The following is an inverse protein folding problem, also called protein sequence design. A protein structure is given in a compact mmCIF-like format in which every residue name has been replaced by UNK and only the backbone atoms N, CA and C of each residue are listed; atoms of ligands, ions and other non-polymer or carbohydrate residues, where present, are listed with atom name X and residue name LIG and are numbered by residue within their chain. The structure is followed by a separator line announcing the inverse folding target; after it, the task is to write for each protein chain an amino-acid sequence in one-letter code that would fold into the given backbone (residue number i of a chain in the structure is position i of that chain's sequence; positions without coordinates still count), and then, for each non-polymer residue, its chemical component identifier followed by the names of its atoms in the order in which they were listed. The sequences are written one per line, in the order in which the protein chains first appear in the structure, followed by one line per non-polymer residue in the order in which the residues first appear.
data_IF_560045037073
#
_entry.id   IF_560045037073
#
_cell.length_a   1.000
_cell.length_b   1.000
_cell.length_c   1.000
_cell.angle_alpha   90.00
_cell.angle_beta   90.00
_cell.angle_gamma   90.00
#
_symmetry.space_group_name_H-M   'P 1'
#
loop_
_entity.id
_entity.type
_entity.pdbx_description
1 polymer ?
#
# COMPACT_ATOMS: atom_id res chain seq x y z
N UNK A 1 -3.47 -11.19 13.27
CA UNK A 1 -3.62 -10.90 14.28
C UNK A 1 -5.12 -9.85 13.75
N UNK A 2 -6.07 -10.16 14.71
CA UNK A 2 -7.65 -9.84 14.34
C UNK A 2 -7.19 -7.91 15.36
N UNK A 3 -8.76 -7.48 14.87
CA UNK A 3 -8.78 -6.08 15.15
C UNK A 3 -9.99 -6.07 16.56
N UNK A 4 -8.91 -5.33 17.54
CA UNK A 4 -9.71 -5.79 18.75
C UNK A 4 -11.58 -4.67 19.05
N UNK A 5 -11.13 -4.32 18.05
CA UNK A 5 -12.55 -3.17 18.35
C UNK A 5 -13.91 -4.17 17.70
N UNK A 6 -13.27 -4.53 16.29
CA UNK A 6 -14.71 -5.25 14.96
C UNK A 6 -14.50 -6.53 15.10
N UNK A 7 -12.89 -7.09 15.28
CA UNK A 7 -13.01 -8.80 15.25
C UNK A 7 -12.62 -9.32 13.94
N UNK A 8 -12.22 -8.42 13.11
CA UNK A 8 -11.93 -8.62 11.54
C UNK A 8 -10.07 -8.94 11.49
N UNK A 9 -9.65 -9.85 10.40
CA UNK A 9 -8.46 -9.85 9.94
C UNK A 9 -7.82 -8.70 9.39
N UNK A 10 -6.85 -8.48 10.61
CA UNK A 10 -5.70 -7.25 9.94
C UNK A 10 -4.73 -7.77 8.52
N UNK A 11 -4.62 -7.15 7.77
CA UNK A 11 -3.36 -7.01 7.10
C UNK A 11 -2.05 -6.88 7.87
N UNK A 12 -0.98 -7.61 6.77
CA UNK A 12 0.12 -7.11 7.39
C UNK A 12 0.48 -5.52 7.64
N UNK A 13 1.03 -5.29 8.38
CA UNK A 13 1.66 -4.16 9.22
C UNK A 13 0.85 -2.46 8.93
N UNK A 14 -0.64 -2.86 8.88
CA UNK A 14 -1.81 -2.18 8.80
C UNK A 14 -1.61 -1.31 10.15
N UNK A 15 -1.80 -0.37 10.04
CA UNK A 15 -1.79 1.02 11.00
C UNK A 15 -3.41 1.34 11.67
N UNK A 16 -4.31 0.74 10.82
CA UNK A 16 -5.84 0.84 11.08
C UNK A 16 -6.21 -0.16 10.38
N UNK A 17 -7.25 -0.82 10.75
CA UNK A 17 -8.55 -1.59 10.44
C UNK A 17 -9.22 -1.31 9.48
N UNK A 18 -8.87 -1.78 8.21
CA UNK A 18 -9.40 -1.78 6.93
C UNK A 18 -11.22 -1.69 7.02
N UNK A 19 -11.68 -2.34 7.97
CA UNK A 19 -13.47 -2.59 7.79
C UNK A 19 -13.63 -1.49 9.10
N UNK A 20 -12.91 -1.45 9.82
CA UNK A 20 -13.71 0.05 10.82
C UNK A 20 -13.39 1.26 11.36
N UNK A 21 -11.82 1.17 10.52
CA UNK A 21 -10.92 2.58 10.67
C UNK A 21 -10.44 2.47 11.88
N UNK A 22 -10.54 1.79 13.00
CA UNK A 22 -9.62 2.09 14.23
C UNK A 22 -8.14 1.50 14.44
N UNK A 23 -7.36 2.39 15.10
CA UNK A 23 -6.05 2.28 14.92
C UNK A 23 -5.70 1.19 15.45
N UNK A 24 -4.54 0.40 15.06
CA UNK A 24 -4.30 -0.73 15.27
C UNK A 24 -2.73 0.03 16.22
N UNK A 25 -2.80 -0.87 17.50
CA UNK A 25 -1.40 -1.20 18.65
C UNK A 25 -0.72 -1.71 18.32
N UNK A 26 0.08 -1.25 17.49
CA UNK A 26 1.85 -2.23 17.33
C UNK A 26 2.73 -1.84 18.58
N UNK A 27 2.67 -3.04 19.05
CA UNK A 27 3.99 -3.41 19.81
C UNK A 27 5.24 -3.15 19.07
N UNK A 28 6.21 -2.37 20.40
CA UNK A 28 7.61 -2.09 19.77
C UNK A 28 8.54 -2.58 20.67
N UNK A 29 9.53 -3.17 19.48
CA UNK A 29 10.50 -4.11 19.84
C UNK A 29 11.90 -2.57 19.67
N UNK A 30 12.88 -3.18 20.35
CA UNK A 30 14.19 -2.57 20.42
C UNK A 30 15.75 -3.51 19.72
N UNK A 31 15.40 -2.63 18.93
CA UNK A 31 16.81 -3.14 17.86
C UNK A 31 17.41 -4.00 18.60
N UNK A 32 18.17 -5.03 18.79
CA UNK A 32 19.87 -5.71 19.54
C UNK A 32 21.09 -5.17 18.96
N UNK A 33 21.09 -4.75 17.68
CA UNK A 33 22.63 -3.76 17.10
C UNK A 33 22.29 -2.67 18.04
N UNK A 34 21.42 -1.55 18.01
CA UNK A 34 21.63 0.12 18.00
C UNK A 34 20.58 -0.22 19.11
N UNK A 35 19.78 -0.48 19.58
CA UNK A 35 18.80 0.12 20.71
C UNK A 35 17.46 0.88 20.23
N UNK A 36 17.36 1.02 18.80
CA UNK A 36 16.39 1.75 18.54
C UNK A 36 14.89 1.06 18.74
N UNK A 37 14.07 2.04 18.69
CA UNK A 37 12.66 1.02 18.98
C UNK A 37 12.48 0.82 17.42
N UNK A 38 11.78 -0.13 17.11
CA UNK A 38 11.01 -0.34 16.43
C UNK A 38 9.54 -1.01 15.95
N UNK A 39 8.73 -0.59 15.27
CA UNK A 39 7.32 -1.58 15.11
C UNK A 39 7.82 -3.45 14.68
N UNK A 40 7.31 -4.06 15.63
CA UNK A 40 7.22 -5.57 15.63
C UNK A 40 7.23 -6.21 14.25
N UNK A 41 6.61 -5.20 13.59
CA UNK A 41 6.89 -6.33 12.08
C UNK A 41 7.60 -4.88 11.13
N UNK A 42 8.65 -4.86 11.61
CA UNK A 42 9.47 -4.05 10.44
C UNK A 42 10.24 -5.11 9.92
N UNK A 43 11.08 -4.95 8.64
CA UNK A 43 12.36 -6.35 8.23
C UNK A 43 13.48 -5.55 8.56
N UNK A 44 13.53 -4.24 8.78
CA UNK A 44 15.17 -3.32 9.00
C UNK A 44 14.78 -2.76 10.25
N UNK A 45 15.58 -2.43 10.86
CA UNK A 45 15.62 -1.26 11.62
C UNK A 45 15.83 0.07 11.32
N UNK A 46 14.66 1.16 11.92
CA UNK A 46 14.95 2.48 11.12
C UNK A 46 15.83 3.44 11.69
N UNK A 47 16.86 2.68 12.62
CA UNK A 47 18.14 3.46 13.34
C UNK A 47 19.07 2.95 12.48
N UNK A 48 19.17 1.68 12.44
CA UNK A 48 20.74 1.28 11.69
C UNK A 48 20.93 0.39 10.51
N UNK A 49 19.44 0.12 10.22
CA UNK A 49 18.98 -0.70 9.04
C UNK A 49 19.58 -2.10 8.83
N UNK A 50 19.53 -2.68 10.21
CA UNK A 50 20.00 -4.42 10.78
C UNK A 50 18.53 -4.84 10.24
N UNK A 51 18.48 -6.10 9.89
CA UNK A 51 17.95 -6.91 9.61
C UNK A 51 17.12 -7.30 11.03
N UNK A 52 15.88 -7.18 11.15
CA UNK A 52 15.34 -7.46 12.40
C UNK A 52 14.58 -8.70 12.50
N UNK A 53 13.67 -9.33 11.26
CA UNK A 53 13.38 -10.64 11.52
C UNK A 53 14.11 -11.07 9.67
N UNK A 54 13.78 -12.11 9.72
CA UNK A 54 13.75 -12.96 8.21
C UNK A 54 12.77 -13.72 8.60
N UNK A 55 11.77 -13.44 7.42
CA UNK A 55 10.66 -13.68 6.55
C UNK A 55 10.85 -15.39 6.84
N UNK A 56 10.13 -16.50 7.33
CA UNK A 56 9.92 -17.75 6.64
C UNK A 56 8.73 -17.67 5.91
N UNK A 57 9.59 -17.38 4.34
CA UNK A 57 8.41 -17.49 3.02
C UNK A 57 9.67 -17.23 1.84
N UNK A 58 10.68 -18.67 2.45
CA UNK A 58 11.83 -19.13 1.26
C UNK A 58 12.08 -20.38 1.10
N UNK A 59 11.20 -21.71 1.55
CA UNK A 59 11.46 -22.80 0.88
C UNK A 59 10.69 -23.62 0.41
N UNK A 60 9.88 -23.06 0.19
CA UNK A 60 8.92 -23.73 -0.89
C UNK A 60 8.77 -23.27 -2.61
N UNK A 61 10.10 -22.66 -2.72
CA UNK A 61 9.82 -21.94 -4.32
C UNK A 61 11.30 -22.69 -4.95
N UNK A 62 12.20 -23.74 -4.39
CA UNK A 62 13.16 -24.47 -4.89
C UNK A 62 12.88 -25.99 -4.89
N UNK A 63 11.78 -26.47 -4.96
CA UNK A 63 11.68 -27.78 -5.84
C UNK A 63 10.31 -27.64 -7.23
N UNK A 64 10.51 -27.18 -7.60
CA UNK A 64 10.24 -26.83 -9.33
C UNK A 64 11.08 -27.17 -10.15
N UNK A 65 11.74 -28.76 -10.17
CA UNK A 65 11.96 -29.08 -11.34
C UNK A 65 11.42 -30.80 -11.81
N UNK A 66 10.68 -30.87 -12.72
CA UNK A 66 10.24 -31.88 -13.50
C UNK A 66 8.80 -32.14 -13.24
N UNK A 67 7.43 -32.42 -14.03
CA UNK A 67 7.50 -32.67 -15.59
C UNK A 67 6.13 -32.46 -15.90
N UNK A 68 5.65 -32.89 -16.92
CA UNK A 68 4.26 -32.13 -17.69
C UNK A 68 3.08 -33.04 -17.26
N UNK A 69 1.99 -31.85 -17.12
CA UNK A 69 0.52 -32.26 -17.93
C UNK A 69 0.30 -31.50 -19.04
N UNK A 70 -0.13 -32.01 -19.94
CA UNK A 70 -0.86 -32.13 -21.31
C UNK A 70 -2.31 -32.14 -20.92
N UNK A 71 -3.48 -31.00 -20.55
CA UNK A 71 -4.80 -31.31 -20.49
C UNK A 71 -5.36 -30.43 -21.66
N UNK A 72 -5.25 -30.39 -22.48
CA UNK A 72 -6.75 -29.96 -23.54
C UNK A 72 -7.34 -28.64 -23.72
N UNK A 73 -7.01 -27.79 -24.81
CA UNK A 73 -7.83 -26.64 -24.80
C UNK A 73 -9.25 -26.49 -25.08
N UNK A 74 -10.25 -26.53 -24.46
CA UNK A 74 -11.49 -26.56 -24.50
C UNK A 74 -11.89 -25.26 -24.63
N UNK A 75 -12.10 -24.36 -26.52
CA UNK A 75 -12.30 -22.82 -26.61
C UNK A 75 -13.78 -22.94 -26.11
N UNK A 76 -13.88 -21.71 -24.70
CA UNK A 76 -15.11 -21.03 -24.72
C UNK A 76 -14.88 -19.70 -24.77
N UNK A 77 -16.08 -19.25 -25.73
CA UNK A 77 -15.99 -18.31 -26.84
C UNK A 77 -15.85 -16.71 -25.71
N UNK A 78 -15.08 -16.08 -26.12
CA UNK A 78 -15.05 -15.00 -25.32
C UNK A 78 -16.21 -13.42 -25.87
N UNK A 79 -17.01 -13.29 -24.66
CA UNK A 79 -17.75 -12.12 -24.91
C UNK A 79 -16.84 -11.12 -25.44
N UNK A 80 -17.79 -10.74 -26.13
CA UNK A 80 -16.81 -9.47 -26.64
C UNK A 80 -16.93 -8.33 -25.69
N UNK A 81 -15.54 -7.61 -25.60
CA UNK A 81 -15.01 -6.11 -24.72
C UNK A 81 -16.07 -4.85 -25.39
N UNK A 82 -17.23 -4.49 -24.10
CA UNK A 82 -17.47 -3.46 -23.85
C UNK A 82 -16.60 -2.69 -23.20
N UNK A 83 -16.20 -1.55 -24.05
CA UNK A 83 -14.76 -0.62 -23.19
C UNK A 83 -15.54 0.14 -22.51
N UNK A 84 -15.66 0.36 -21.24
CA UNK A 84 -16.00 1.30 -20.21
C UNK A 84 -15.19 1.88 -20.29
N UNK A 85 -15.80 3.36 -20.37
CA UNK A 85 -14.95 4.88 -20.87
C UNK A 85 -14.34 5.15 -19.50
N UNK A 86 -12.95 5.14 -19.57
CA UNK A 86 -11.75 5.83 -18.47
C UNK A 86 -12.61 7.41 -18.55
N UNK A 87 -13.07 7.54 -17.85
CA UNK A 87 -13.43 8.99 -17.59
C UNK A 87 -12.14 9.60 -16.80
N UNK A 88 -11.27 10.14 -17.14
CA UNK A 88 -9.81 10.84 -16.40
C UNK A 88 -10.15 11.90 -16.65
N UNK A 89 -9.98 12.06 -14.81
CA UNK A 89 -10.70 13.54 -14.15
C UNK A 89 -9.14 14.41 -14.41
N UNK A 90 -9.75 15.02 -15.69
CA UNK A 90 -8.78 16.35 -15.97
C UNK A 90 -9.05 17.39 -14.86
N UNK A 91 -7.78 18.07 -14.09
CA UNK A 91 -8.13 18.56 -13.23
C UNK A 91 -8.27 20.14 -13.88
N UNK A 92 -9.20 20.98 -14.02
CA UNK A 92 -9.37 22.20 -14.71
C UNK A 92 -8.42 23.38 -13.62
N UNK A 93 -7.16 23.41 -14.57
CA UNK A 93 -6.77 24.82 -13.74
C UNK A 93 -7.44 25.92 -13.37
N UNK A 94 -7.95 26.75 -12.50
CA UNK A 94 -8.45 27.74 -12.00
C UNK A 94 -7.30 29.03 -12.35
N UNK A 95 -7.40 29.32 -13.66
CA UNK A 95 -7.04 30.36 -14.60
C UNK A 95 -7.81 30.59 -15.23
N UNK A 96 -8.39 31.66 -15.03
CA UNK A 96 -8.55 32.71 -16.24
C UNK A 96 -9.90 34.05 -15.50
N UNK A 97 -9.27 35.32 -15.11
CA UNK A 97 -10.17 36.28 -15.07
C UNK A 97 -9.97 36.85 -13.71
N UNK A 98 -9.26 38.11 -13.70
CA UNK A 98 -8.85 39.23 -14.35
C UNK A 98 -7.54 39.91 -13.51
N UNK A 99 -6.53 40.24 -14.53
CA UNK A 99 -5.82 42.12 -14.34
C UNK A 99 -6.93 42.79 -14.45
N UNK A 100 -7.14 43.40 -13.34
CA UNK A 100 -7.72 44.63 -13.33
C UNK A 100 -6.47 45.52 -12.83
N UNK A 101 -5.93 46.57 -13.97
CA UNK A 101 -5.02 47.64 -13.40
C UNK A 101 -5.61 48.56 -12.58
N UNK A 102 -4.92 49.10 -11.62
CA UNK A 102 -5.44 50.50 -11.01
C UNK A 102 -5.68 50.03 -9.96
N UNK A 103 -4.93 50.05 -8.53
CA UNK A 103 -4.73 50.79 -7.22
C UNK A 103 -3.79 51.38 -6.82
N UNK A 104 -4.12 52.39 -6.71
CA UNK A 104 -3.08 53.90 -6.92
C UNK A 104 -2.52 54.05 -5.73
N UNK A 105 -1.16 53.93 -4.97
CA UNK A 105 -0.50 54.00 -3.82
C UNK A 105 -0.35 55.74 -3.72
N UNK A 106 -1.33 56.22 -3.93
CA UNK A 106 -1.08 57.64 -3.04
C UNK A 106 -1.89 58.04 -1.59
N UNK A 107 -1.08 57.88 -0.42
CA UNK A 107 -1.31 58.81 0.75
C UNK A 107 -1.61 57.37 1.50
N UNK A 108 -0.79 57.31 2.81
CA UNK A 108 -0.52 57.76 3.97
C UNK A 108 0.49 57.75 4.50
#
# INVERSE_FOLDING_TARGET
MNCQHCGSKLLKNAKFCHHCGEAVVLKMEACQACSTLNPINSTFCIGCGEAMREEEHSQQERKQKKQPKEEKIQETEVPKKEKTKKTSYVYKPILKCLCRTSWNWKKL
#
